data_IF_101682371087
#
_entry.id   IF_101682371087
#
_cell.length_a   1.000
_cell.length_b   1.000
_cell.length_c   1.000
_cell.angle_alpha   90.00
_cell.angle_beta   90.00
_cell.angle_gamma   90.00
#
_symmetry.space_group_name_H-M   'P 1'
#
loop_
_entity.id
_entity.type
_entity.pdbx_description
1 polymer ?
#
# COMPACT_ATOMS: atom_id res chain seq x y z
N UNK A 1 19.33 20.36 -20.09
CA UNK A 1 19.80 20.55 -18.38
C UNK A 1 20.01 18.79 -18.21
N UNK A 2 21.51 18.78 -17.83
CA UNK A 2 21.94 17.47 -17.78
C UNK A 2 21.52 16.65 -16.55
N UNK A 3 21.22 15.22 -17.01
CA UNK A 3 20.80 14.29 -16.40
C UNK A 3 21.77 14.27 -14.16
N UNK A 4 22.60 14.81 -14.82
CA UNK A 4 23.59 15.12 -13.48
C UNK A 4 22.84 16.56 -12.47
N UNK A 5 22.99 17.33 -13.46
CA UNK A 5 21.99 18.54 -12.76
C UNK A 5 21.09 18.40 -12.11
N UNK A 6 20.08 17.23 -12.67
CA UNK A 6 18.48 17.28 -12.04
C UNK A 6 18.41 16.17 -10.97
N UNK A 7 19.55 15.49 -10.83
CA UNK A 7 19.89 14.57 -9.85
C UNK A 7 20.60 15.23 -8.38
N UNK A 8 21.08 16.14 -8.89
CA UNK A 8 22.28 17.36 -7.49
C UNK A 8 20.95 18.03 -7.03
N UNK A 9 19.96 18.79 -7.68
CA UNK A 9 18.67 19.51 -7.17
C UNK A 9 18.03 18.30 -6.10
N UNK A 10 17.92 17.34 -6.99
CA UNK A 10 16.85 16.24 -6.19
C UNK A 10 17.47 15.60 -4.71
N UNK A 11 18.70 15.23 -4.62
CA UNK A 11 19.68 15.44 -3.90
C UNK A 11 19.30 16.58 -2.30
N UNK A 12 19.64 17.26 -3.29
CA UNK A 12 19.24 18.61 -2.35
C UNK A 12 18.47 19.44 -2.08
N UNK A 13 17.16 18.32 -2.13
CA UNK A 13 15.64 18.57 -1.43
C UNK A 13 15.42 18.00 -0.51
N UNK A 14 14.32 18.32 0.10
CA UNK A 14 14.26 17.95 1.99
C UNK A 14 13.64 16.30 1.65
N UNK A 15 13.23 15.64 0.31
CA UNK A 15 12.40 14.13 0.16
C UNK A 15 13.55 13.42 -0.20
N UNK A 16 13.36 12.50 0.30
CA UNK A 16 13.99 11.06 -0.19
C UNK A 16 14.15 10.91 -2.11
N UNK A 17 15.55 10.87 -2.65
CA UNK A 17 15.19 10.94 -4.23
C UNK A 17 14.00 10.13 -4.74
N UNK A 18 14.24 8.68 -4.23
CA UNK A 18 13.96 7.23 -4.81
C UNK A 18 12.43 8.28 -4.65
N UNK A 19 11.76 8.93 -4.21
CA UNK A 19 10.39 9.20 -3.79
C UNK A 19 10.04 10.34 -5.32
N UNK A 20 11.04 11.54 -5.26
CA UNK A 20 10.49 12.33 -5.99
C UNK A 20 10.83 11.61 -7.56
N UNK A 21 11.67 10.26 -7.85
CA UNK A 21 12.13 9.62 -9.17
C UNK A 21 10.26 9.06 -9.33
N UNK A 22 9.70 8.28 -8.25
CA UNK A 22 8.80 7.64 -8.30
C UNK A 22 7.61 8.26 -8.45
N UNK A 23 7.47 9.72 -8.11
CA UNK A 23 6.62 10.77 -7.99
C UNK A 23 6.91 10.75 -10.07
N UNK A 24 8.00 11.26 -10.06
CA UNK A 24 8.08 12.04 -11.46
C UNK A 24 7.35 10.61 -12.91
N UNK A 25 7.71 9.56 -12.12
CA UNK A 25 7.75 8.40 -13.19
C UNK A 25 6.10 8.13 -13.33
N UNK A 26 5.44 7.92 -12.06
CA UNK A 26 3.89 7.68 -11.51
C UNK A 26 3.12 9.08 -12.16
N UNK A 27 3.46 10.30 -12.15
CA UNK A 27 2.86 11.12 -13.14
C UNK A 27 3.14 11.07 -14.60
N UNK A 28 4.16 11.21 -15.00
CA UNK A 28 4.46 10.90 -16.23
C UNK A 28 3.39 9.81 -17.10
N UNK A 29 3.39 8.56 -16.70
CA UNK A 29 2.70 7.56 -16.76
C UNK A 29 1.25 8.17 -17.08
N UNK A 30 0.59 8.68 -15.41
CA UNK A 30 -0.67 9.02 -15.37
C UNK A 30 -0.79 9.66 -16.62
N UNK A 31 -0.24 11.09 -16.84
CA UNK A 31 -0.28 11.89 -18.04
C UNK A 31 -0.30 11.17 -19.42
N UNK A 32 0.88 10.32 -20.06
CA UNK A 32 0.85 9.36 -20.82
C UNK A 32 -0.07 8.44 -21.09
N UNK A 33 -1.34 8.08 -19.66
CA UNK A 33 -2.50 7.25 -20.04
C UNK A 33 -3.49 7.88 -20.35
N UNK A 34 -3.70 9.38 -19.40
CA UNK A 34 -4.56 10.27 -19.95
C UNK A 34 -5.03 10.81 -21.39
N UNK A 35 -3.45 10.83 -21.91
CA UNK A 35 -3.22 11.08 -23.72
C UNK A 35 -3.29 9.56 -24.63
N UNK A 36 -3.58 9.17 -24.22
CA UNK A 36 -3.63 7.59 -24.89
C UNK A 36 -2.47 7.64 -25.57
N UNK A 37 -1.35 7.96 -25.07
CA UNK A 37 0.08 7.02 -25.32
C UNK A 37 0.19 5.50 -25.30
N UNK A 38 0.39 5.02 -26.35
CA UNK A 38 1.06 3.95 -26.72
C UNK A 38 2.35 3.44 -26.11
N UNK A 39 3.21 4.47 -26.11
CA UNK A 39 4.11 4.24 -25.58
C UNK A 39 3.96 3.58 -24.08
N UNK A 40 3.01 4.08 -23.12
CA UNK A 40 3.22 4.12 -21.80
C UNK A 40 2.30 3.01 -21.72
N UNK A 41 0.70 3.04 -21.99
CA UNK A 41 0.05 1.60 -22.14
C UNK A 41 0.74 0.47 -22.80
N UNK A 42 1.70 0.30 -23.79
CA UNK A 42 2.34 -0.82 -24.01
C UNK A 42 3.59 -0.93 -22.93
N UNK A 43 4.40 -0.39 -22.74
CA UNK A 43 4.84 -0.78 -20.65
C UNK A 43 3.83 -1.00 -19.79
N UNK A 44 3.05 -0.76 -19.32
CA UNK A 44 1.88 -1.41 -18.59
C UNK A 44 1.48 -2.43 -19.24
N UNK A 45 0.97 -3.06 -20.01
CA UNK A 45 1.03 -4.41 -20.33
C UNK A 45 1.87 -5.09 -20.28
N UNK A 46 3.25 -4.84 -21.15
CA UNK A 46 4.53 -5.45 -20.73
C UNK A 46 4.35 -6.03 -19.38
N UNK A 47 4.50 -4.82 -18.16
CA UNK A 47 4.74 -5.10 -17.21
C UNK A 47 3.87 -6.34 -16.55
N UNK A 48 2.02 -6.13 -16.57
CA UNK A 48 1.54 -7.23 -16.91
C UNK A 48 1.59 -8.02 -17.41
N UNK A 49 2.37 -8.63 -18.10
CA UNK A 49 2.59 -9.70 -19.11
C UNK A 49 3.83 -10.44 -18.58
N UNK A 50 5.05 -9.85 -18.17
CA UNK A 50 5.98 -10.38 -17.23
C UNK A 50 5.26 -10.94 -15.73
N UNK A 51 4.97 -10.12 -15.04
CA UNK A 51 4.53 -10.32 -13.60
C UNK A 51 3.58 -11.31 -13.74
N UNK A 52 2.38 -11.64 -15.06
CA UNK A 52 1.07 -12.57 -14.54
C UNK A 52 0.84 -13.63 -14.12
N UNK A 53 2.29 -14.34 -13.72
CA UNK A 53 2.40 -15.73 -13.10
C UNK A 53 3.02 -15.42 -11.77
N UNK A 54 3.24 -14.24 -11.39
CA UNK A 54 3.41 -13.61 -10.12
C UNK A 54 2.39 -12.71 -9.44
N UNK A 55 1.24 -12.45 -9.72
CA UNK A 55 0.29 -11.70 -9.76
C UNK A 55 -0.01 -12.11 -7.93
N UNK A 56 0.21 -13.36 -7.74
CA UNK A 56 -0.20 -13.45 -6.28
C UNK A 56 0.21 -13.00 -5.78
N UNK A 57 1.72 -12.70 -5.73
CA UNK A 57 2.78 -11.72 -4.67
C UNK A 57 2.02 -10.92 -4.22
N UNK A 58 2.10 -10.38 -5.39
CA UNK A 58 1.45 -8.75 -5.24
C UNK A 58 0.13 -8.60 -4.44
N UNK A 59 -0.90 -9.84 -4.79
CA UNK A 59 -2.17 -10.05 -3.94
C UNK A 59 -2.08 -10.05 -2.52
N UNK A 60 -0.68 -10.88 -2.36
CA UNK A 60 -0.26 -11.37 -0.59
C UNK A 60 0.27 -10.56 -0.04
N UNK A 61 0.42 -9.10 -0.74
CA UNK A 61 1.80 -7.44 -0.78
C UNK A 61 -0.19 -6.68 -0.05
N UNK A 62 -0.86 -6.41 -0.82
CA UNK A 62 -1.80 -5.89 -0.44
C UNK A 62 -2.74 -6.89 0.50
N UNK A 63 -2.65 -7.91 0.88
CA UNK A 63 -3.28 -9.06 1.77
C UNK A 63 -3.10 -8.25 3.09
N UNK A 64 -1.54 -8.71 3.52
CA UNK A 64 -0.50 -8.41 4.14
C UNK A 64 -0.75 -6.82 4.73
N UNK A 65 -0.83 -6.08 4.22
CA UNK A 65 -0.87 -4.29 4.71
C UNK A 65 -2.45 -4.51 4.98
N UNK A 66 -3.11 -4.81 4.13
CA UNK A 66 -4.70 -4.86 4.98
C UNK A 66 -4.89 -5.16 6.43
N UNK A 67 -4.10 -7.10 6.55
CA UNK A 67 -4.11 -7.20 7.89
C UNK A 67 -3.14 -6.52 8.91
N UNK A 68 -2.90 -6.09 8.31
CA UNK A 68 -1.19 -4.69 9.45
C UNK A 68 -2.64 -3.87 9.95
N UNK A 69 -3.45 -3.32 9.04
CA UNK A 69 -3.68 -2.33 9.71
C UNK A 69 -5.26 -2.89 10.74
N UNK A 70 -5.64 -4.08 10.99
CA UNK A 70 -6.24 -4.97 11.74
C UNK A 70 -5.56 -4.72 12.83
N UNK A 71 -4.18 -5.18 12.47
CA UNK A 71 -3.42 -5.81 13.98
C UNK A 71 -3.26 -4.66 14.28
N UNK A 72 -3.00 -3.18 14.02
CA UNK A 72 -2.76 -1.60 14.77
C UNK A 72 -3.98 -1.32 15.69
N UNK A 73 -5.09 -1.42 15.13
CA UNK A 73 -6.50 -1.46 15.34
C UNK A 73 -6.76 -1.93 16.91
N UNK A 74 -6.54 -3.07 16.58
CA UNK A 74 -6.20 -3.91 17.74
C UNK A 74 -5.30 -3.97 18.79
N UNK A 75 -4.57 -3.42 18.31
CA UNK A 75 -2.96 -2.89 19.61
C UNK A 75 -3.37 -1.97 20.20
N UNK A 76 -3.45 -0.81 19.73
CA UNK A 76 -3.92 0.31 20.10
C UNK A 76 -5.39 -0.23 21.48
N UNK A 77 -6.54 -1.22 20.84
CA UNK A 77 -7.03 -1.34 21.98
C UNK A 77 -6.82 -1.89 23.32
N UNK A 78 -5.40 -2.25 23.20
CA UNK A 78 -5.35 -3.20 24.17
C UNK A 78 -5.07 -2.71 25.81
N UNK A 79 -5.24 -1.47 25.91
CA UNK A 79 -5.58 -0.52 27.02
C UNK A 79 -6.88 -0.53 27.62
N UNK A 80 -7.79 -0.91 26.23
CA UNK A 80 -9.50 -0.66 26.80
C UNK A 80 -10.21 -1.69 26.94
N UNK A 81 -9.40 -3.03 26.40
CA UNK A 81 -10.18 -4.08 26.84
C UNK A 81 -9.53 -4.66 28.17
N UNK A 82 -8.91 -4.72 28.53
CA UNK A 82 -7.85 -4.75 29.92
C UNK A 82 -8.58 -4.27 31.06
N UNK A 83 -9.52 -3.77 30.98
CA UNK A 83 -10.52 -3.22 32.13
C UNK A 83 -11.44 -3.92 32.21
N UNK A 84 -12.31 -4.16 31.21
CA UNK A 84 -13.74 -4.66 31.29
C UNK A 84 -14.12 -6.27 32.01
N UNK A 85 -13.45 -6.91 32.03
CA UNK A 85 -13.37 -8.89 31.94
C UNK A 85 -12.51 -9.77 32.82
N UNK A 86 -13.34 -9.22 34.24
CA UNK A 86 -13.49 -10.35 34.86
C UNK A 86 -11.98 -11.37 35.78
N UNK A 87 -11.68 -10.96 37.13
CA UNK A 87 -10.38 -11.59 37.52
C UNK A 87 -10.42 -13.44 37.82
N UNK A 88 -11.12 -14.12 36.63
CA UNK A 88 -11.38 -15.06 36.61
C UNK A 88 -9.87 -16.39 36.14
N UNK A 89 -10.23 -15.91 34.58
CA UNK A 89 -8.77 -15.91 34.09
C UNK A 89 -7.60 -14.68 33.85
N UNK A 90 -6.33 -15.19 33.51
CA UNK A 90 -5.22 -14.06 33.55
C UNK A 90 -5.98 -13.00 32.26
N UNK A 91 -5.94 -12.09 32.65
CA UNK A 91 -6.94 -10.74 31.82
C UNK A 91 -5.76 -10.72 30.71
N UNK A 92 -4.58 -11.54 30.49
CA UNK A 92 -3.71 -11.17 29.45
C UNK A 92 -4.22 -12.32 28.57
N UNK A 93 -4.42 -13.65 29.04
CA UNK A 93 -4.56 -14.79 28.21
C UNK A 93 -5.81 -15.15 27.70
N UNK A 94 -7.39 -14.32 28.24
CA UNK A 94 -8.32 -13.27 27.19
C UNK A 94 -8.13 -12.07 26.40
N UNK A 95 -7.65 -11.76 26.73
CA UNK A 95 -7.34 -10.77 25.54
C UNK A 95 -6.18 -11.29 24.52
N UNK A 96 -5.23 -12.57 24.42
CA UNK A 96 -4.19 -13.25 23.50
C UNK A 96 -5.42 -14.45 22.76
N UNK A 97 -6.36 -14.91 23.51
CA UNK A 97 -7.75 -15.25 22.81
C UNK A 97 -7.90 -14.70 21.73
N UNK A 98 -8.67 -14.05 22.15
CA UNK A 98 -9.29 -12.25 21.21
C UNK A 98 -8.64 -12.13 19.94
N UNK A 99 -7.69 -11.81 20.57
CA UNK A 99 -7.20 -11.24 19.12
C UNK A 99 -6.55 -12.30 17.98
N UNK A 100 -6.05 -13.64 18.73
CA UNK A 100 -5.75 -14.19 17.52
C UNK A 100 -7.72 -14.74 17.21
N UNK A 101 -8.45 -14.56 17.70
CA UNK A 101 -9.97 -15.54 16.89
C UNK A 101 -10.23 -14.59 16.09
N UNK A 102 -9.98 -13.05 16.53
CA UNK A 102 -10.56 -11.81 15.57
C UNK A 102 -9.49 -12.23 14.58
N UNK A 103 -7.84 -12.30 14.57
CA UNK A 103 -7.03 -12.11 13.41
C UNK A 103 -7.35 -13.54 12.48
N UNK A 104 -7.80 -14.40 12.75
CA UNK A 104 -7.96 -15.58 12.32
C UNK A 104 -9.49 -15.25 11.21
N UNK A 105 -10.58 -14.81 11.81
CA UNK A 105 -11.39 -14.66 11.16
C UNK A 105 -11.33 -13.68 9.79
N UNK A 106 -10.72 -12.27 10.28
CA UNK A 106 -10.56 -11.25 9.75
C UNK A 106 -9.37 -11.69 8.60
N UNK A 107 -8.47 -12.11 8.82
CA UNK A 107 -7.14 -12.62 7.69
C UNK A 107 -7.89 -14.08 6.94
N UNK A 108 -8.99 -14.81 7.34
CA UNK A 108 -9.81 -15.52 6.33
C UNK A 108 -10.40 -14.88 5.22
N UNK A 109 -11.28 -13.59 5.81
CA UNK A 109 -12.26 -12.90 4.97
C UNK A 109 -11.23 -12.14 3.66
N UNK A 110 -9.90 -11.49 4.53
CA UNK A 110 -9.24 -10.85 3.69
C UNK A 110 -8.71 -11.83 2.56
N UNK A 111 -7.96 -13.09 2.58
CA UNK A 111 -7.74 -13.91 1.64
C UNK A 111 -9.02 -14.74 0.83
N UNK A 112 -10.00 -14.35 1.22
CA UNK A 112 -11.48 -14.44 0.20
C UNK A 112 -12.21 -13.58 -0.09
N UNK A 113 -12.06 -12.41 0.21
CA UNK A 113 -12.48 -11.24 -0.77
C UNK A 113 -11.57 -10.22 -1.53
N UNK A 114 -10.22 -10.03 -0.79
CA UNK A 114 -9.42 -9.32 -1.57
C UNK A 114 -8.85 -9.49 -3.24
N UNK A 115 -8.78 -10.78 -3.59
CA UNK A 115 -8.66 -11.14 -4.98
C UNK A 115 -9.98 -10.93 -5.53
N UNK A 116 -10.64 -11.11 -5.68
CA UNK A 116 -12.72 -11.25 -5.70
C UNK A 116 -12.20 -9.41 -6.47
N UNK A 117 -12.02 -8.93 -5.43
CA UNK A 117 -12.48 -7.26 -5.59
C UNK A 117 -11.22 -6.36 -6.29
N UNK A 118 -9.65 -6.70 -5.89
CA UNK A 118 -8.91 -6.29 -6.56
C UNK A 118 -8.87 -6.84 -8.06
N UNK A 119 -9.43 -7.92 -8.75
CA UNK A 119 -9.12 -8.79 -9.76
C UNK A 119 -10.58 -8.31 -10.67
N UNK A 120 -11.49 -7.18 -10.21
CA UNK A 120 -12.44 -6.46 -10.85
C UNK A 120 -12.70 -5.45 -10.64
N UNK A 121 -11.75 -4.70 -10.30
CA UNK A 121 -11.14 -3.19 -10.46
C UNK A 121 -10.21 -2.75 -10.72
N UNK A 122 -9.57 -3.75 -11.18
CA UNK A 122 -8.29 -3.34 -11.84
C UNK A 122 -7.91 -3.91 -13.29
N UNK A 123 -7.50 -3.25 -14.10
CA UNK A 123 -7.18 -3.27 -15.82
C UNK A 123 -5.81 -3.74 -15.78
N UNK A 124 -4.71 -2.98 -14.91
CA UNK A 124 -3.47 -3.82 -14.54
C UNK A 124 -2.85 -3.83 -13.05
N UNK A 125 -3.57 -4.98 -12.97
CA UNK A 125 -3.82 -5.83 -11.50
C UNK A 125 -2.22 -6.10 -10.64
N UNK A 126 -1.08 -5.85 -11.55
CA UNK A 126 0.23 -5.42 -10.62
C UNK A 126 0.20 -4.47 -10.64
N UNK A 127 0.45 -3.46 -11.55
CA UNK A 127 0.51 -1.91 -11.36
C UNK A 127 -0.11 -1.42 -10.10
N UNK A 128 -1.80 -1.77 -10.82
CA UNK A 128 -2.39 -0.70 -9.68
C UNK A 128 -2.26 -1.66 -8.10
N UNK A 129 -2.29 -2.74 -8.03
CA UNK A 129 -1.64 -3.19 -6.94
C UNK A 129 -0.68 -2.79 -6.12
N UNK A 130 0.07 -2.82 -7.12
CA UNK A 130 1.43 -2.34 -6.63
C UNK A 130 1.56 -1.26 -5.76
N UNK A 131 0.91 0.00 -6.52
CA UNK A 131 0.55 1.16 -6.11
C UNK A 131 -0.10 1.49 -4.97
N UNK A 132 -1.21 0.80 -5.21
CA UNK A 132 -2.20 0.84 -3.86
C UNK A 132 -1.22 -0.15 -2.36
N UNK A 133 -0.61 -0.96 -2.41
CA UNK A 133 0.64 -1.43 -1.61
C UNK A 133 1.32 -0.25 -0.95
N UNK A 134 2.01 0.29 -2.35
CA UNK A 134 3.13 1.52 -1.43
C UNK A 134 2.50 2.58 -0.79
N UNK A 135 1.12 2.94 -1.41
CA UNK A 135 0.20 4.20 -0.68
C UNK A 135 -0.16 3.59 0.57
N UNK A 136 -0.83 2.46 1.28
CA UNK A 136 -1.40 1.86 1.64
C UNK A 136 -0.06 1.50 3.21
N UNK A 137 0.89 1.35 2.39
CA UNK A 137 1.93 0.63 3.28
C UNK A 137 2.67 1.90 3.98
N UNK A 138 2.83 2.74 3.43
CA UNK A 138 3.08 4.01 4.12
C UNK A 138 2.51 4.70 5.00
N UNK A 139 0.84 4.96 5.03
CA UNK A 139 -0.33 4.99 5.60
C UNK A 139 -0.14 3.75 7.03
N UNK A 140 0.03 2.67 6.66
CA UNK A 140 0.19 1.78 8.02
C UNK A 140 1.15 1.94 8.72
N UNK A 141 2.44 2.22 8.07
CA UNK A 141 3.78 2.97 8.72
C UNK A 141 3.41 4.10 9.43
N UNK A 142 2.76 5.36 8.94
CA UNK A 142 2.12 6.28 9.53
C UNK A 142 1.29 6.23 10.95
N UNK A 143 0.78 5.01 10.94
CA UNK A 143 -0.42 4.70 11.79
C UNK A 143 0.31 4.33 13.19
N UNK A 144 1.34 3.30 13.06
CA UNK A 144 2.50 3.00 14.09
C UNK A 144 3.43 3.59 14.34
N UNK A 145 3.85 5.14 13.47
CA UNK A 145 5.21 5.32 14.05
C UNK A 145 4.57 6.80 14.65
N UNK A 146 5.58 7.24 15.67
CA UNK A 146 5.11 8.80 16.63
C UNK A 146 5.89 9.39 16.44
N UNK A 147 6.88 9.23 14.78
CA UNK A 147 8.11 10.32 15.02
C UNK A 147 8.10 10.60 13.16
N UNK A 148 6.81 10.44 12.24
CA UNK A 148 6.70 10.62 11.14
C UNK A 148 6.34 11.80 10.88
N UNK A 149 7.16 12.04 9.70
CA UNK A 149 7.10 13.48 9.20
C UNK A 149 6.59 13.55 7.68
N UNK A 150 4.90 13.86 7.72
CA UNK A 150 3.80 14.18 6.60
C UNK A 150 4.61 14.53 5.56
N UNK A 151 5.08 15.68 5.28
CA UNK A 151 6.08 16.57 5.20
C UNK A 151 7.07 16.23 3.94
N UNK A 152 7.82 15.07 4.44
CA UNK A 152 8.95 14.39 3.64
C UNK A 152 8.63 13.09 2.81
N UNK A 153 7.32 12.54 3.37
CA UNK A 153 7.09 11.11 2.46
C UNK A 153 5.92 11.45 1.61
N UNK A 154 4.90 12.00 1.42
CA UNK A 154 3.75 12.71 0.77
C UNK A 154 3.92 12.51 -1.02
N UNK A 155 4.89 12.65 -1.42
CA UNK A 155 5.70 12.26 -3.09
C UNK A 155 5.57 10.67 -3.12
N UNK A 156 5.93 9.54 -2.33
CA UNK A 156 5.68 8.39 -2.67
C UNK A 156 4.18 8.12 -2.41
N UNK A 157 3.75 8.45 -1.05
CA UNK A 157 1.79 8.39 -1.05
C UNK A 157 1.51 8.40 -2.63
N UNK A 158 1.56 9.83 -2.97
CA UNK A 158 0.92 10.53 -4.34
C UNK A 158 1.27 9.68 -5.44
N UNK A 159 2.53 9.18 -5.53
CA UNK A 159 2.92 8.13 -6.89
C UNK A 159 1.79 6.82 -6.50
N UNK A 160 1.60 6.47 -5.44
CA UNK A 160 1.03 4.88 -5.14
C UNK A 160 -0.14 4.97 -5.58
N UNK A 161 -0.90 6.26 -5.26
CA UNK A 161 -2.07 6.42 -5.50
C UNK A 161 -2.36 6.58 -7.24
N UNK A 162 -1.58 7.41 -7.62
CA UNK A 162 -1.69 7.92 -9.15
C UNK A 162 -1.69 6.32 -9.91
N UNK A 163 -0.65 5.89 -9.16
CA UNK A 163 -0.32 4.18 -9.91
C UNK A 163 -1.60 2.94 -9.88
N UNK A 164 -2.13 3.45 -8.65
CA UNK A 164 -2.98 2.51 -8.42
C UNK A 164 -4.54 2.92 -8.85
N UNK A 165 -4.78 4.14 -9.25
CA UNK A 165 -6.36 4.89 -9.05
C UNK A 165 -6.42 5.09 -10.86
N UNK A 166 -5.11 6.16 -11.44
CA UNK A 166 -4.96 6.74 -13.23
C UNK A 166 -5.63 5.55 -13.77
N UNK A 167 -5.15 4.44 -13.84
CA UNK A 167 -4.46 3.23 -14.83
C UNK A 167 -6.31 2.50 -14.85
N UNK A 168 -7.40 2.77 -13.98
CA UNK A 168 -8.42 2.24 -14.38
C UNK A 168 -9.82 3.33 -14.62
N UNK A 169 -9.57 4.09 -15.21
CA UNK A 169 -9.89 5.75 -15.34
C UNK A 169 -10.02 5.69 -17.02
N UNK A 170 -8.64 5.24 -17.66
CA UNK A 170 -8.47 5.50 -18.77
C UNK A 170 -8.28 4.08 -19.33
#
# INVERSE_FOLDING_TARGET
MKLTEIHQRIEASTHKPWQIYFLTVAVGSGLGLYLDSTIVTSAFRLIEGIFSGWSWIVMLGIQGVLIGFVAEILYEQGDGYAKSGSYRFGSKDRILVFRIGVMTVVSGLITKVVPVVVESMTEFLVVQTTGAVIALGILLVHTGSRDWNSGTEWPAIVAGVILAVVPSVF
#
